data_IF_663443051725
#
_entry.id   IF_663443051725
#
_cell.length_a   1.000
_cell.length_b   1.000
_cell.length_c   1.000
_cell.angle_alpha   90.00
_cell.angle_beta   90.00
_cell.angle_gamma   90.00
#
_symmetry.space_group_name_H-M   'P 1'
#
loop_
_entity.id
_entity.type
_entity.pdbx_description
1 polymer ?
#
# COMPACT_ATOMS: atom_id res chain seq x y z
N UNK A 1 17.36 20.42 7.11
CA UNK A 1 17.17 21.19 5.60
C UNK A 1 16.01 20.40 4.97
N UNK A 2 15.13 19.73 4.70
CA UNK A 2 14.54 19.09 3.93
C UNK A 2 13.07 19.82 4.47
N UNK A 3 12.77 19.40 5.30
CA UNK A 3 11.29 19.67 5.82
C UNK A 3 11.26 21.65 6.29
N UNK A 4 12.63 22.47 6.19
CA UNK A 4 12.68 23.59 7.32
C UNK A 4 11.79 24.72 6.55
N UNK A 5 11.36 24.45 5.23
CA UNK A 5 10.51 25.51 4.71
C UNK A 5 8.93 25.02 5.20
N UNK A 6 8.43 23.81 5.26
CA UNK A 6 7.14 23.33 5.98
C UNK A 6 7.59 23.80 7.66
N UNK A 7 8.20 23.65 8.38
CA UNK A 7 8.16 24.53 9.93
C UNK A 7 7.91 26.21 9.79
N UNK A 8 8.76 26.46 8.86
CA UNK A 8 8.73 28.06 8.64
C UNK A 8 6.83 28.21 8.32
N UNK A 9 6.98 27.92 7.51
CA UNK A 9 5.26 28.24 6.59
C UNK A 9 3.91 27.64 7.52
N UNK A 10 4.31 26.19 8.10
CA UNK A 10 3.24 25.75 9.25
C UNK A 10 3.79 25.20 10.12
N UNK A 11 4.55 26.07 11.44
CA UNK A 11 4.47 25.20 12.45
C UNK A 11 3.81 24.62 13.24
N UNK A 12 2.79 24.09 13.32
CA UNK A 12 2.33 23.61 13.45
C UNK A 12 1.43 22.07 13.05
N UNK A 13 2.61 21.61 11.41
CA UNK A 13 1.71 20.82 10.80
C UNK A 13 1.48 19.63 11.42
N UNK A 14 2.44 19.08 12.26
CA UNK A 14 2.61 18.10 13.08
C UNK A 14 1.15 17.84 13.96
N UNK A 15 0.31 18.74 14.36
CA UNK A 15 -0.79 18.42 14.64
C UNK A 15 -1.97 17.55 13.69
N UNK A 16 -1.71 17.36 12.09
CA UNK A 16 -2.38 17.04 11.36
C UNK A 16 -1.31 15.22 10.84
N UNK A 17 -0.70 15.00 11.37
CA UNK A 17 0.09 13.84 11.52
C UNK A 17 -0.59 12.69 12.75
N UNK A 18 -1.65 12.02 12.41
CA UNK A 18 -1.52 11.36 13.52
C UNK A 18 -0.74 9.84 12.96
N UNK A 19 0.28 9.38 14.07
CA UNK A 19 0.54 8.16 13.12
C UNK A 19 -0.13 6.88 13.55
N UNK A 20 -0.49 5.80 12.89
CA UNK A 20 -0.66 4.89 13.22
C UNK A 20 0.17 3.57 13.03
N UNK A 21 0.49 2.84 14.08
CA UNK A 21 0.97 1.13 14.38
C UNK A 21 0.38 0.30 13.39
N UNK A 22 1.25 -0.35 12.62
CA UNK A 22 0.52 -1.56 11.28
C UNK A 22 1.90 -2.20 10.83
N UNK A 23 1.32 -3.38 10.78
CA UNK A 23 2.26 -4.25 10.40
C UNK A 23 1.61 -4.79 9.27
N UNK A 24 2.00 -4.38 7.83
CA UNK A 24 0.98 -4.30 6.87
C UNK A 24 1.11 -6.42 6.38
N UNK A 25 2.58 -6.91 6.65
CA UNK A 25 2.32 -8.68 6.69
C UNK A 25 1.79 -9.41 7.12
N UNK A 26 0.88 -8.80 8.47
CA UNK A 26 0.32 -9.79 10.09
C UNK A 26 -1.18 -9.50 9.02
N UNK A 27 -2.23 -10.36 9.54
CA UNK A 27 -3.67 -10.62 9.12
C UNK A 27 -4.50 -9.08 9.76
N UNK A 28 -4.75 -8.45 9.34
CA UNK A 28 -6.12 -7.50 9.60
C UNK A 28 -4.51 -6.22 9.75
N UNK A 29 -3.77 -5.96 8.84
CA UNK A 29 -2.34 -5.35 8.88
C UNK A 29 -1.91 -4.96 10.34
N UNK A 30 -2.28 -6.10 10.86
CA UNK A 30 -1.79 -5.48 12.67
C UNK A 30 -2.11 -4.31 13.11
N UNK A 31 -3.58 -3.65 12.91
CA UNK A 31 -4.15 -2.61 13.38
C UNK A 31 -4.80 -2.50 14.66
N UNK A 32 -4.73 -1.77 15.34
CA UNK A 32 -5.61 -2.16 16.51
C UNK A 32 -6.92 -1.89 16.18
N UNK A 33 -8.87 -2.31 17.09
CA UNK A 33 -9.79 -2.19 16.63
C UNK A 33 -10.20 -0.94 16.60
N UNK A 34 -9.45 -0.08 17.50
CA UNK A 34 -9.76 1.18 17.61
C UNK A 34 -9.60 2.40 16.10
N UNK A 35 -7.77 1.73 15.87
CA UNK A 35 -7.67 2.13 14.33
C UNK A 35 -8.19 1.62 13.62
N UNK A 36 -8.82 0.53 13.29
CA UNK A 36 -9.61 0.37 12.06
C UNK A 36 -11.10 1.28 12.30
N UNK A 37 -11.55 1.40 13.33
CA UNK A 37 -12.63 2.20 13.05
C UNK A 37 -12.36 3.74 12.87
N UNK A 38 -11.60 4.18 13.61
CA UNK A 38 -11.26 5.47 13.18
C UNK A 38 -11.13 5.90 11.58
N UNK A 39 -9.88 4.94 10.80
CA UNK A 39 -9.93 4.79 9.51
C UNK A 39 -11.18 4.45 8.20
N UNK A 40 -11.61 3.65 9.02
CA UNK A 40 -13.19 3.34 8.48
C UNK A 40 -14.10 4.55 8.28
N UNK A 41 -14.26 5.30 9.54
CA UNK A 41 -14.85 6.60 9.96
C UNK A 41 -14.82 7.80 8.89
N UNK A 42 -13.11 7.78 8.97
CA UNK A 42 -12.55 9.40 8.74
C UNK A 42 -11.68 9.10 7.34
N UNK A 43 -11.18 7.98 6.75
CA UNK A 43 -10.34 8.06 5.76
C UNK A 43 -10.83 8.37 4.25
N UNK A 44 -10.70 9.46 3.62
CA UNK A 44 -11.34 9.71 2.38
C UNK A 44 -10.44 9.82 1.00
N UNK A 45 -9.30 10.04 0.91
CA UNK A 45 -8.36 9.17 0.33
C UNK A 45 -7.19 8.36 0.54
N UNK A 46 -6.47 7.47 0.07
CA UNK A 46 -6.13 6.72 0.23
C UNK A 46 -4.39 6.80 -0.31
N UNK A 47 -3.41 7.12 -0.39
CA UNK A 47 -2.16 6.81 -0.81
C UNK A 47 -1.09 5.35 -0.52
N UNK A 48 -1.61 4.48 -1.49
CA UNK A 48 -0.23 3.27 -0.86
C UNK A 48 0.99 3.72 -1.63
N UNK A 49 1.76 3.56 -0.65
CA UNK A 49 2.95 3.41 -1.02
C UNK A 49 4.42 2.92 -0.66
N UNK A 50 3.28 1.48 0.15
CA UNK A 50 4.44 0.71 0.98
C UNK A 50 4.99 -0.19 0.46
N UNK A 51 6.22 -0.56 -0.19
CA UNK A 51 6.40 -2.00 -1.12
C UNK A 51 7.76 -2.12 -0.21
N UNK A 52 8.35 -3.19 -0.42
CA UNK A 52 9.49 -4.07 -1.26
C UNK A 52 9.70 -3.27 -2.33
N UNK A 53 11.27 -2.80 -2.52
CA UNK A 53 11.82 -2.95 -3.55
C UNK A 53 13.21 -3.22 -3.86
N UNK A 54 13.38 -4.09 -2.94
CA UNK A 54 14.63 -4.98 -2.84
C UNK A 54 14.50 -6.20 -4.35
N UNK A 55 15.44 -6.13 -5.45
CA UNK A 55 15.52 -6.88 -6.60
C UNK A 55 15.96 -8.59 -5.65
N UNK A 56 16.36 -8.56 -4.63
CA UNK A 56 17.55 -9.87 -4.24
C UNK A 56 16.69 -10.40 -3.37
N UNK A 57 15.21 -10.07 -3.11
CA UNK A 57 14.52 -10.44 -1.95
C UNK A 57 13.59 -11.61 -2.04
N UNK A 58 13.32 -13.19 -1.25
CA UNK A 58 13.17 -13.72 -1.58
C UNK A 58 11.88 -13.78 -2.06
N UNK A 59 11.24 -14.16 -3.06
CA UNK A 59 9.63 -13.92 -3.61
C UNK A 59 8.68 -14.17 -2.59
N UNK A 60 8.68 -15.17 -1.78
CA UNK A 60 7.79 -15.45 -0.50
C UNK A 60 7.12 -13.53 -0.08
N UNK A 61 8.25 -13.13 0.25
CA UNK A 61 8.31 -11.77 0.95
C UNK A 61 8.20 -11.27 0.03
N UNK A 62 8.49 -10.46 -0.78
CA UNK A 62 7.96 -9.62 -1.95
C UNK A 62 6.25 -9.84 -2.08
N UNK A 63 6.16 -11.05 -2.67
CA UNK A 63 4.55 -11.20 -2.39
C UNK A 63 3.88 -11.29 -1.30
N UNK A 64 4.05 -11.57 -0.01
CA UNK A 64 3.44 -10.88 0.94
C UNK A 64 3.50 -9.42 1.43
N UNK A 65 4.31 -8.52 0.95
CA UNK A 65 4.24 -7.19 1.68
C UNK A 65 3.32 -6.50 0.17
N UNK A 66 3.86 -7.14 -1.03
CA UNK A 66 3.58 -6.04 -1.92
C UNK A 66 2.17 -6.34 -2.43
N UNK A 67 1.69 -7.89 -2.65
CA UNK A 67 0.68 -8.00 -3.45
C UNK A 67 -0.18 -8.54 -2.47
N UNK A 68 -0.07 -9.18 -1.32
CA UNK A 68 -1.03 -9.52 0.06
C UNK A 68 -1.42 -8.71 0.80
N UNK A 69 -0.36 -7.99 1.04
CA UNK A 69 -0.52 -6.63 1.81
C UNK A 69 -1.40 -5.87 1.49
N UNK A 70 -1.55 -5.84 -0.07
CA UNK A 70 -2.27 -4.48 -0.66
C UNK A 70 -3.68 -5.08 -1.03
N UNK A 71 -3.64 -6.34 -1.12
CA UNK A 71 -5.11 -6.88 -1.15
C UNK A 71 -5.84 -6.98 0.04
N UNK A 72 -5.12 -7.23 1.61
CA UNK A 72 -5.28 -6.79 2.38
C UNK A 72 -6.45 -5.03 2.77
N UNK A 73 -5.27 -4.16 2.51
CA UNK A 73 -5.52 -2.74 2.60
C UNK A 73 -6.81 -2.30 1.50
N UNK A 74 -6.94 -3.21 0.67
CA UNK A 74 -7.98 -2.83 -0.35
C UNK A 74 -9.54 -3.29 -0.06
N UNK A 75 -9.18 -4.65 1.24
CA UNK A 75 -10.22 -4.92 1.81
C UNK A 75 -10.96 -3.85 2.73
N UNK A 76 -9.70 -3.56 4.16
CA UNK A 76 -10.29 -2.39 4.64
C UNK A 76 -10.69 -1.06 3.95
N UNK A 77 -9.75 -0.60 2.81
CA UNK A 77 -10.45 0.41 2.05
C UNK A 77 -11.94 0.21 1.94
N UNK A 78 -12.40 -0.82 1.11
CA UNK A 78 -13.76 -1.31 1.08
C UNK A 78 -14.94 -1.13 2.48
N UNK A 79 -14.34 -0.96 3.56
CA UNK A 79 -15.20 -0.62 4.75
C UNK A 79 -15.43 0.35 4.94
N UNK A 80 -14.67 1.57 4.20
CA UNK A 80 -14.74 3.05 4.36
C UNK A 80 -15.60 3.47 3.87
N UNK A 81 -16.32 5.03 4.79
CA UNK A 81 -17.46 5.58 4.61
C UNK A 81 -17.32 6.40 3.89
N UNK A 82 -16.72 6.77 3.59
CA UNK A 82 -16.35 8.57 2.87
C UNK A 82 -14.59 8.12 1.34
N UNK A 83 -14.83 6.73 1.25
CA UNK A 83 -13.54 6.74 0.48
C UNK A 83 -13.94 7.15 -1.06
N UNK A 84 -13.12 8.21 -1.41
CA UNK A 84 -12.87 8.72 -2.63
C UNK A 84 -12.18 8.12 -3.43
N UNK A 85 -10.80 7.97 -3.29
CA UNK A 85 -9.86 8.08 -4.01
C UNK A 85 -9.08 6.46 -3.52
N UNK A 86 -8.55 5.46 -3.91
CA UNK A 86 -7.18 4.76 -3.51
C UNK A 86 -6.22 5.00 -4.73
N UNK A 87 -4.94 5.16 -4.47
CA UNK A 87 -4.22 5.89 -5.54
C UNK A 87 -2.69 4.98 -5.09
N UNK A 88 -2.87 3.67 -5.81
CA UNK A 88 -2.06 3.33 -5.53
C UNK A 88 -0.39 3.39 -6.16
N UNK A 89 0.74 3.28 -5.43
CA UNK A 89 2.15 4.17 -5.97
C UNK A 89 2.53 2.50 -6.66
N UNK A 90 2.94 2.71 -7.83
CA UNK A 90 3.29 1.83 -8.78
C UNK A 90 5.14 1.58 -9.00
N UNK A 91 5.45 0.94 -10.14
CA UNK A 91 6.86 1.00 -10.43
C UNK A 91 6.61 1.12 -12.14
N UNK A 92 7.77 1.76 -12.94
CA UNK A 92 7.76 1.72 -14.20
C UNK A 92 8.69 -0.08 -14.40
N UNK A 93 9.23 -0.57 -13.06
CA UNK A 93 9.37 -1.85 -13.72
C UNK A 93 8.75 -3.09 -13.40
N UNK A 94 7.55 -2.66 -13.08
CA UNK A 94 6.18 -4.02 -13.32
C UNK A 94 6.12 -4.60 -14.59
N UNK A 95 6.46 -3.39 -15.80
CA UNK A 95 6.61 -4.57 -17.03
C UNK A 95 7.92 -4.70 -17.42
N UNK A 96 9.10 -4.20 -16.86
CA UNK A 96 10.30 -4.38 -17.32
C UNK A 96 10.73 -5.06 -18.62
N UNK A 97 10.23 -6.41 -18.17
CA UNK A 97 10.80 -8.16 -19.15
C UNK A 97 10.42 -7.49 -20.42
N UNK A 98 9.67 -6.45 -20.78
CA UNK A 98 8.94 -5.90 -22.18
C UNK A 98 9.80 -4.82 -22.72
N UNK A 99 9.71 -4.74 -24.04
CA UNK A 99 10.88 -3.81 -24.74
C UNK A 99 9.94 -2.42 -24.75
N UNK A 100 8.75 -2.62 -25.01
CA UNK A 100 7.64 -1.56 -24.80
C UNK A 100 6.71 -2.06 -24.28
N UNK A 101 5.90 -0.65 -23.46
CA UNK A 101 5.04 -0.64 -22.44
C UNK A 101 4.12 0.26 -22.85
N UNK A 102 3.14 -0.09 -23.69
CA UNK A 102 1.60 0.70 -23.65
C UNK A 102 0.46 0.16 -22.07
N UNK A 103 -0.15 2.11 -22.31
CA UNK A 103 -0.65 2.41 -21.03
C UNK A 103 -2.16 1.08 -20.93
N UNK A 104 -1.74 0.42 -20.63
CA UNK A 104 -2.95 -0.50 -20.31
C UNK A 104 -2.38 -1.78 -19.35
N UNK A 105 -3.78 -2.43 -18.64
CA UNK A 105 -3.07 -3.56 -17.96
C UNK A 105 -2.69 -4.56 -18.48
N UNK A 106 -1.47 -5.38 -18.58
CA UNK A 106 -1.29 -6.54 -19.06
C UNK A 106 -1.88 -7.98 -18.49
N UNK A 107 -1.78 -8.71 -18.99
CA UNK A 107 -2.67 -10.38 -18.23
C UNK A 107 -1.07 -10.87 -18.26
N UNK A 108 -1.54 -11.15 -16.41
CA UNK A 108 -0.81 -11.62 -15.07
C UNK A 108 0.29 -13.30 -16.24
N UNK A 109 1.42 -13.72 -16.13
CA UNK A 109 1.83 -15.25 -16.91
C UNK A 109 1.51 -16.35 -16.47
N UNK A 110 0.94 -16.07 -14.45
CA UNK A 110 0.47 -16.98 -13.78
C UNK A 110 -0.89 -16.26 -13.11
N UNK A 111 -2.11 -16.96 -12.78
CA UNK A 111 -2.97 -16.28 -12.27
C UNK A 111 -2.73 -16.52 -10.35
N UNK A 112 -2.76 -15.36 -9.61
CA UNK A 112 -1.90 -14.77 -8.54
C UNK A 112 -2.39 -15.86 -7.76
N UNK A 113 -3.82 -16.37 -7.64
CA UNK A 113 -4.06 -17.35 -6.74
C UNK A 113 -3.37 -18.00 -6.76
N UNK A 114 -2.45 -19.16 -7.50
CA UNK A 114 -2.05 -19.96 -7.54
C UNK A 114 -0.35 -20.16 -7.11
N UNK A 115 0.13 -18.58 -7.12
CA UNK A 115 1.41 -18.25 -6.55
C UNK A 115 1.45 -17.76 -5.35
N UNK A 116 -0.09 -17.19 -4.72
CA UNK A 116 -0.14 -17.25 -3.33
C UNK A 116 -0.17 -18.48 -2.47
N UNK A 117 -1.06 -19.24 -2.98
CA UNK A 117 -0.85 -20.77 -2.45
C UNK A 117 -0.28 -21.37 -2.80
N UNK A 118 1.04 -21.38 -3.52
CA UNK A 118 2.23 -22.27 -3.68
C UNK A 118 3.45 -21.72 -2.58
N UNK A 119 3.12 -20.45 -1.92
CA UNK A 119 4.36 -20.30 -1.15
C UNK A 119 3.36 -20.05 0.59
N UNK A 120 2.42 -21.29 0.51
CA UNK A 120 1.96 -21.55 1.85
C UNK A 120 2.84 -22.93 2.06
#
# INVERSE_FOLDING_TARGET
>A
QLFDRLREENPDFQKKIIPVSSELTQPGLALSDEDVQTLTQSVHIIFHCAATIRFDEPLKHALQLNVIATQQLLSLAKQMKQLHAFIHISTAYANCNRRHIDEVIYPPPVEPNKLIHSLE
#
